data_IF_082409232573
#
_entry.id   IF_082409232573
#
_cell.length_a   1.000
_cell.length_b   1.000
_cell.length_c   1.000
_cell.angle_alpha   90.00
_cell.angle_beta   90.00
_cell.angle_gamma   90.00
#
_symmetry.space_group_name_H-M   'P 1'
#
loop_
_entity.id
_entity.type
_entity.pdbx_description
1 polymer ?
#
# COMPACT_ATOMS: atom_id res chain seq x y z
N UNK A 1 -23.90 -14.65 -5.08
CA UNK A 1 -24.29 -14.94 -3.20
C UNK A 1 -22.96 -15.79 -3.04
N UNK A 2 -21.54 -15.39 -2.59
CA UNK A 2 -20.76 -16.17 -2.55
C UNK A 2 -20.72 -16.35 -1.03
N UNK A 3 -19.79 -17.77 -0.92
CA UNK A 3 -19.21 -17.93 0.50
C UNK A 3 -18.04 -17.66 0.94
N UNK A 4 -17.72 -17.21 2.32
CA UNK A 4 -16.63 -17.41 2.53
C UNK A 4 -15.50 -18.46 2.65
N UNK A 5 -14.33 -18.70 2.56
CA UNK A 5 -13.77 -19.82 2.76
C UNK A 5 -13.03 -20.00 4.22
N UNK A 6 -13.61 -18.91 4.87
CA UNK A 6 -12.92 -19.03 6.29
C UNK A 6 -14.33 -19.36 7.39
N UNK A 7 -15.00 -18.22 7.62
CA UNK A 7 -16.21 -18.60 8.23
C UNK A 7 -17.48 -18.85 7.47
N UNK A 8 -17.67 -19.28 6.20
CA UNK A 8 -18.78 -19.99 5.78
C UNK A 8 -19.55 -19.15 5.39
N UNK A 9 -19.65 -17.46 5.77
CA UNK A 9 -21.05 -16.86 5.37
C UNK A 9 -20.89 -16.58 4.88
N UNK A 10 -22.89 -16.28 3.94
CA UNK A 10 -23.07 -15.98 2.58
C UNK A 10 -22.61 -14.78 2.48
N UNK A 11 -21.93 -13.67 1.35
CA UNK A 11 -21.79 -12.78 1.31
C UNK A 11 -22.15 -12.16 -0.18
N UNK A 12 -22.06 -10.91 -0.31
CA UNK A 12 -22.21 -10.30 -1.53
C UNK A 12 -21.49 -10.16 -2.19
N UNK A 13 -21.34 -10.40 -3.43
CA UNK A 13 -20.25 -10.04 -4.87
C UNK A 13 -19.94 -8.66 -4.70
N UNK A 14 -20.39 -7.65 -3.89
CA UNK A 14 -19.46 -6.64 -3.62
C UNK A 14 -18.72 -6.52 -2.19
N UNK A 15 -18.97 -7.50 -1.90
CA UNK A 15 -18.36 -7.31 -0.29
C UNK A 15 -17.49 -8.74 -0.82
N UNK A 16 -16.91 -9.16 -1.30
CA UNK A 16 -16.04 -10.63 -1.54
C UNK A 16 -14.86 -9.90 -1.45
N UNK A 17 -14.09 -10.12 -0.87
CA UNK A 17 -12.48 -10.20 -1.36
C UNK A 17 -11.77 -11.15 -1.56
N UNK A 18 -11.30 -11.02 -3.11
CA UNK A 18 -10.54 -12.30 -3.31
C UNK A 18 -9.19 -12.33 -3.13
N UNK A 19 -9.14 -12.86 -2.23
CA UNK A 19 -6.87 -12.83 -2.26
C UNK A 19 -6.54 -14.39 -2.65
N UNK A 20 -5.20 -14.02 -2.57
CA UNK A 20 -4.64 -15.04 -3.10
C UNK A 20 -3.62 -15.55 -2.12
N UNK A 21 -4.11 -17.42 -1.92
CA UNK A 21 -3.19 -17.93 -0.50
C UNK A 21 -2.12 -18.09 -0.95
N UNK A 22 -0.51 -18.51 -0.17
CA UNK A 22 0.53 -18.43 -0.38
C UNK A 22 1.19 -19.87 -1.80
N UNK A 23 -0.02 -20.94 -1.63
CA UNK A 23 -0.26 -21.89 -3.01
C UNK A 23 -0.67 -20.98 -4.19
N UNK A 24 -0.89 -19.88 -4.64
CA UNK A 24 -1.09 -19.12 -5.57
C UNK A 24 -3.05 -19.53 -5.86
N UNK A 25 -3.56 -20.10 -4.45
CA UNK A 25 -5.28 -20.54 -4.98
C UNK A 25 -5.77 -19.54 -4.31
N UNK A 26 -6.95 -18.91 -5.33
CA UNK A 26 -7.54 -18.24 -5.26
C UNK A 26 -8.64 -18.41 -4.00
N UNK A 27 -8.89 -17.65 -2.85
CA UNK A 27 -10.17 -17.94 -1.75
C UNK A 27 -10.62 -16.63 -1.83
N UNK A 28 -12.23 -17.19 -1.67
CA UNK A 28 -12.72 -15.34 -0.88
C UNK A 28 -13.12 -15.67 0.45
N UNK A 29 -12.61 -14.55 0.42
CA UNK A 29 -12.95 -13.87 2.02
C UNK A 29 -13.72 -12.48 2.39
N UNK A 30 -14.32 -12.87 4.11
CA UNK A 30 -14.98 -12.05 4.25
C UNK A 30 -14.02 -10.11 5.12
N UNK A 31 -14.84 -9.41 4.59
CA UNK A 31 -14.57 -8.18 5.44
C UNK A 31 -13.47 -8.32 6.67
N UNK A 32 -14.59 -9.12 7.92
CA UNK A 32 -14.16 -8.58 9.30
C UNK A 32 -12.74 -10.37 9.04
N UNK A 33 -13.38 -11.50 8.32
CA UNK A 33 -12.06 -12.33 8.62
C UNK A 33 -10.58 -11.77 7.54
N UNK A 34 -10.79 -10.97 6.91
CA UNK A 34 -9.42 -10.57 6.21
C UNK A 34 -8.61 -9.49 7.11
N UNK A 35 -9.76 -8.59 8.19
CA UNK A 35 -9.15 -7.78 9.31
C UNK A 35 -8.19 -8.32 10.16
N UNK A 36 -8.54 -9.82 10.98
CA UNK A 36 -8.61 -10.82 11.35
C UNK A 36 -7.03 -10.97 11.12
N UNK A 37 -7.37 -11.70 10.03
CA UNK A 37 -5.82 -12.59 9.45
C UNK A 37 -4.67 -11.37 8.89
N UNK A 38 -4.78 -10.50 8.49
CA UNK A 38 -3.98 -9.14 8.04
C UNK A 38 -3.62 -8.24 9.28
N UNK A 39 -4.54 -8.38 10.49
CA UNK A 39 -4.90 -7.04 11.29
C UNK A 39 -4.48 -5.75 11.05
N UNK A 40 -5.21 -5.22 9.88
CA UNK A 40 -5.62 -4.00 9.67
C UNK A 40 -6.83 -3.99 8.50
N UNK A 41 -7.87 -2.71 8.80
CA UNK A 41 -9.15 -2.72 7.88
C UNK A 41 -7.94 -2.71 5.93
N UNK A 42 -9.35 -3.75 5.52
CA UNK A 42 -8.85 -3.90 4.10
C UNK A 42 -8.91 -2.59 3.40
N UNK A 43 -9.49 -1.22 3.51
CA UNK A 43 -9.79 0.30 2.91
C UNK A 43 -7.39 0.93 3.36
N UNK A 44 -7.33 0.42 4.69
CA UNK A 44 -6.16 0.58 5.13
C UNK A 44 -5.08 -0.09 4.34
N UNK A 45 -5.36 -1.54 3.55
CA UNK A 45 -4.46 -2.28 2.94
C UNK A 45 -4.23 -1.91 1.52
N UNK A 46 -5.40 -1.09 0.99
CA UNK A 46 -6.04 -1.00 -0.19
C UNK A 46 -5.06 0.17 -0.02
N UNK A 47 -5.35 1.26 0.17
CA UNK A 47 -4.69 2.36 0.64
C UNK A 47 -3.22 2.21 0.51
N UNK A 48 -2.43 1.45 1.56
CA UNK A 48 -0.71 1.13 1.44
C UNK A 48 -0.40 0.46 0.50
N UNK A 49 -1.26 -0.12 -0.34
CA UNK A 49 -1.13 -1.31 -1.59
C UNK A 49 -0.74 -0.14 -2.90
N UNK A 50 -1.27 0.80 -2.74
CA UNK A 50 -1.39 1.76 -3.57
C UNK A 50 -0.55 2.77 -3.93
N UNK A 51 -0.27 3.87 -2.44
CA UNK A 51 0.78 4.15 -2.25
C UNK A 51 1.96 3.51 -2.23
N UNK A 52 2.30 2.50 -1.78
CA UNK A 52 3.48 1.70 -2.22
C UNK A 52 4.19 1.28 -3.61
N UNK A 53 3.10 1.35 -4.64
CA UNK A 53 3.62 0.98 -5.66
C UNK A 53 3.91 2.83 -6.63
N UNK A 54 3.40 3.98 -6.20
CA UNK A 54 3.89 5.31 -6.81
C UNK A 54 4.67 5.68 -5.77
N UNK A 55 5.08 5.36 -4.23
CA UNK A 55 6.52 5.60 -3.67
C UNK A 55 7.66 5.05 -4.35
N UNK A 56 7.03 3.40 -5.13
CA UNK A 56 8.39 2.51 -5.47
C UNK A 56 8.70 3.85 -6.96
N UNK A 57 7.79 3.81 -7.76
CA UNK A 57 8.51 4.57 -9.10
C UNK A 57 9.02 5.98 -8.58
N UNK A 58 8.58 6.45 -7.48
CA UNK A 58 9.33 7.64 -7.34
C UNK A 58 10.29 7.61 -7.11
N UNK A 59 10.49 6.73 -6.17
CA UNK A 59 11.91 6.44 -5.46
C UNK A 59 13.01 5.74 -6.78
N UNK A 60 12.63 4.64 -7.41
CA UNK A 60 13.42 4.24 -8.69
C UNK A 60 13.74 5.68 -9.70
N UNK A 61 12.69 6.30 -10.29
CA UNK A 61 13.12 7.86 -10.62
C UNK A 61 14.22 8.85 -10.10
N UNK A 62 13.90 9.07 -8.96
CA UNK A 62 14.85 9.94 -7.69
C UNK A 62 16.21 8.98 -8.11
N UNK A 63 16.42 7.83 -7.69
CA UNK A 63 17.95 6.89 -8.14
C UNK A 63 18.46 7.16 -8.99
N UNK A 64 17.95 6.76 -10.53
CA UNK A 64 18.34 6.92 -11.39
C UNK A 64 18.59 8.66 -12.05
N UNK A 65 17.97 9.80 -11.49
CA UNK A 65 18.41 11.05 -11.02
C UNK A 65 19.41 11.20 -10.55
N UNK A 66 19.81 10.51 -9.59
CA UNK A 66 21.00 11.02 -8.58
C UNK A 66 21.93 10.16 -9.49
N UNK A 67 22.09 9.05 -10.07
CA UNK A 67 23.11 8.26 -10.46
C UNK A 67 23.65 8.70 -11.92
N UNK A 68 22.79 9.37 -12.54
CA UNK A 68 22.60 10.24 -13.89
C UNK A 68 23.31 11.86 -13.45
N UNK A 69 22.95 12.64 -12.19
CA UNK A 69 24.06 13.61 -11.70
C UNK A 69 25.26 13.61 -11.12
N UNK A 70 25.54 12.67 -10.59
CA UNK A 70 27.10 11.74 -10.19
C UNK A 70 27.84 11.39 -11.47
N UNK A 71 27.36 11.05 -12.46
CA UNK A 71 28.02 11.18 -13.75
C UNK A 71 28.33 12.16 -14.38
N UNK A 72 27.44 13.20 -14.25
CA UNK A 72 27.41 14.52 -15.11
C UNK A 72 27.99 15.46 -14.53
N UNK A 73 27.91 15.86 -13.15
CA UNK A 73 28.60 16.85 -12.46
C UNK A 73 29.25 16.40 -11.28
N UNK A 74 29.52 15.18 -10.98
CA UNK A 74 30.72 14.32 -9.98
C UNK A 74 29.83 14.32 -8.90
N UNK A 75 30.86 13.96 -8.03
CA UNK A 75 30.13 13.36 -6.90
C UNK A 75 29.25 14.69 -5.64
N UNK A 76 29.31 15.83 -5.65
CA UNK A 76 29.00 16.61 -4.98
C UNK A 76 27.53 16.59 -5.68
N UNK A 77 27.08 16.63 -6.74
CA UNK A 77 25.63 16.69 -7.33
C UNK A 77 24.71 15.31 -6.85
N UNK A 78 25.68 14.18 -6.57
CA UNK A 78 25.07 13.02 -6.49
C UNK A 78 24.49 13.29 -4.51
N UNK A 79 25.33 13.94 -3.91
CA UNK A 79 24.97 14.05 -2.66
C UNK A 79 23.77 14.84 -2.28
N UNK A 80 23.50 16.11 -3.33
CA UNK A 80 22.49 16.58 -3.60
C UNK A 80 21.64 16.33 -3.89
N UNK A 81 21.39 15.11 -4.96
CA UNK A 81 20.38 14.32 -5.35
C UNK A 81 19.80 13.58 -3.79
N UNK A 82 20.65 12.26 -3.18
CA UNK A 82 20.22 11.92 -1.89
C UNK A 82 19.69 12.54 -0.58
N UNK A 83 20.05 13.58 -0.78
CA UNK A 83 19.16 14.99 0.12
C UNK A 83 18.13 14.98 -0.30
N UNK A 84 17.68 15.28 -1.52
CA UNK A 84 16.57 15.29 -1.98
C UNK A 84 15.72 14.36 -1.68
N UNK A 85 16.40 13.09 -2.52
CA UNK A 85 15.29 11.72 -2.10
C UNK A 85 14.55 11.63 -0.44
N UNK A 86 15.71 11.97 -0.05
CA UNK A 86 15.31 11.41 1.82
C UNK A 86 14.52 12.70 2.00
N UNK A 87 14.33 13.96 2.02
CA UNK A 87 13.70 14.84 1.89
C UNK A 87 11.94 14.60 1.23
N UNK A 88 11.53 13.95 0.15
CA UNK A 88 10.90 13.41 -0.86
C UNK A 88 10.01 12.18 0.27
N UNK A 89 10.71 11.54 0.61
CA UNK A 89 10.71 10.25 1.62
C UNK A 89 10.11 10.88 2.48
N UNK A 90 10.75 11.82 3.39
CA UNK A 90 10.06 11.94 4.70
C UNK A 90 8.69 13.06 4.57
N UNK A 91 8.32 13.43 3.41
CA UNK A 91 6.79 14.42 2.77
C UNK A 91 6.39 13.31 2.56
N UNK A 92 6.28 11.79 2.08
CA UNK A 92 5.30 11.27 1.57
C UNK A 92 4.67 9.68 2.33
N UNK A 93 6.27 10.02 3.41
CA UNK A 93 5.44 8.71 4.71
C UNK A 93 4.49 10.08 5.75
N UNK A 94 4.73 11.21 5.94
CA UNK A 94 3.99 12.12 6.44
C UNK A 94 2.03 11.59 6.53
N UNK A 95 2.10 10.71 7.47
CA UNK A 95 0.58 10.20 7.24
C UNK A 95 -0.48 11.17 7.31
N UNK A 96 -1.68 11.45 6.57
CA UNK A 96 -2.39 11.86 6.55
C UNK A 96 -3.14 11.60 8.05
N UNK A 97 -3.66 12.53 8.98
CA UNK A 97 -4.30 12.39 10.30
C UNK A 97 -5.74 11.02 10.28
N UNK A 98 -5.87 10.28 10.83
CA UNK A 98 -7.11 9.84 10.45
C UNK A 98 -8.17 10.01 11.19
N UNK A 99 -8.93 10.25 10.18
CA UNK A 99 -10.82 10.92 10.46
C UNK A 99 -11.03 9.34 10.80
N UNK A 100 -11.25 8.99 12.27
CA UNK A 100 -12.30 8.31 12.86
C UNK A 100 -13.38 8.13 12.50
N UNK A 101 -14.25 7.56 11.80
CA UNK A 101 -15.53 7.68 11.22
C UNK A 101 -16.68 6.79 10.91
N UNK A 102 -16.48 5.89 11.99
CA UNK A 102 -17.70 4.58 11.65
C UNK A 102 -18.64 5.05 12.89
N UNK A 103 -19.49 5.44 11.85
CA UNK A 103 -20.98 5.33 12.72
C UNK A 103 -21.75 4.57 11.75
N UNK A 104 -22.13 3.53 12.08
CA UNK A 104 -23.17 2.49 11.51
C UNK A 104 -24.55 3.00 12.22
N UNK A 105 -25.71 3.65 11.56
CA UNK A 105 -27.06 3.84 12.19
C UNK A 105 -27.49 2.69 11.74
N UNK A 106 -27.96 2.88 12.48
CA UNK A 106 -29.56 1.22 12.27
C UNK A 106 -30.36 1.50 11.43
#
# INVERSE_FOLDING_TARGET
MLKCSICGREISEKEALINQDEEGRRRIVCRECFEEAVGTDYDTFRYRKENARQTLIAVLFCLAATIYAFIARGPLYGLLGIVLTVLVYLFATKKPRRRNGHTREK
#
